data_IF_908263989960
#
_entry.id   IF_908263989960
#
_cell.length_a   1.000
_cell.length_b   1.000
_cell.length_c   1.000
_cell.angle_alpha   90.00
_cell.angle_beta   90.00
_cell.angle_gamma   90.00
#
_symmetry.space_group_name_H-M   'P 1'
#
loop_
_entity.id
_entity.type
_entity.pdbx_description
1 polymer ?
#
# COMPACT_ATOMS: atom_id res chain seq x y z
N UNK A 1 11.35 -54.57 -0.54
CA UNK A 1 10.46 -54.31 -1.24
C UNK A 1 9.54 -53.98 0.37
N UNK A 2 9.30 -52.79 0.66
CA UNK A 2 9.15 -51.76 0.35
C UNK A 2 9.33 -50.39 1.60
N UNK A 3 9.77 -49.51 1.81
CA UNK A 3 9.96 -48.32 2.31
C UNK A 3 9.00 -47.43 2.34
N UNK A 4 8.22 -47.28 3.33
CA UNK A 4 7.07 -46.16 3.83
C UNK A 4 7.59 -44.96 4.16
N UNK A 5 8.25 -43.95 3.71
CA UNK A 5 8.42 -42.98 4.18
C UNK A 5 7.46 -41.75 4.70
N UNK A 6 7.16 -41.24 6.21
CA UNK A 6 6.17 -40.22 6.26
C UNK A 6 6.54 -39.05 6.08
N UNK A 7 6.34 -38.75 4.78
CA UNK A 7 6.15 -37.27 4.54
C UNK A 7 5.67 -36.23 5.75
N UNK A 8 6.99 -35.20 5.74
CA UNK A 8 6.34 -34.07 7.01
C UNK A 8 5.35 -33.06 6.08
N UNK A 9 4.64 -32.58 7.13
CA UNK A 9 3.86 -31.92 6.60
C UNK A 9 4.36 -30.21 5.72
N UNK A 10 4.21 -29.88 4.28
CA UNK A 10 4.47 -29.05 3.48
C UNK A 10 4.57 -27.73 4.54
N UNK A 11 5.29 -27.31 4.64
CA UNK A 11 4.99 -25.78 4.84
C UNK A 11 4.74 -24.83 3.49
N UNK A 12 3.92 -24.78 3.43
CA UNK A 12 3.23 -24.12 2.41
C UNK A 12 3.85 -22.94 1.65
N UNK A 13 4.20 -22.73 0.91
CA UNK A 13 4.47 -21.64 0.61
C UNK A 13 3.54 -20.23 0.66
N UNK A 14 4.03 -19.35 1.46
CA UNK A 14 3.46 -18.07 1.71
C UNK A 14 4.21 -17.32 0.63
N UNK A 15 4.25 -17.14 -0.25
CA UNK A 15 4.22 -15.97 -1.27
C UNK A 15 3.25 -15.11 -1.24
N UNK A 16 3.34 -14.27 -0.23
CA UNK A 16 2.18 -13.10 -0.25
C UNK A 16 2.82 -12.08 -0.27
N UNK A 17 3.74 -11.11 -0.95
CA UNK A 17 4.42 -9.98 -0.99
C UNK A 17 3.74 -8.85 -0.90
N UNK A 18 2.46 -8.70 -1.31
CA UNK A 18 1.94 -7.67 -1.32
C UNK A 18 1.67 -7.06 0.13
N UNK A 19 1.09 -8.23 0.47
CA UNK A 19 0.85 -8.18 2.59
C UNK A 19 1.70 -7.52 2.97
N UNK A 20 2.81 -8.20 2.81
CA UNK A 20 3.84 -8.04 3.57
C UNK A 20 4.23 -6.45 3.15
N UNK A 21 4.12 -5.80 2.29
CA UNK A 21 4.57 -4.58 2.03
C UNK A 21 3.95 -3.86 2.64
N UNK A 22 2.39 -3.89 2.03
CA UNK A 22 1.46 -3.02 3.22
C UNK A 22 1.28 -2.84 4.31
N UNK A 23 1.89 -4.06 5.12
CA UNK A 23 1.67 -4.45 6.58
C UNK A 23 3.08 -3.90 7.03
N UNK A 24 4.09 -3.62 5.73
CA UNK A 24 5.68 -3.28 6.33
C UNK A 24 4.96 -1.80 6.52
N UNK A 25 4.47 -0.66 5.28
CA UNK A 25 4.56 0.25 4.97
C UNK A 25 3.46 0.48 6.18
N UNK A 26 2.44 0.64 6.50
CA UNK A 26 1.12 0.81 7.60
C UNK A 26 2.17 0.97 9.28
N UNK A 27 2.78 -0.16 9.26
CA UNK A 27 3.83 -0.20 10.56
C UNK A 27 4.91 0.65 10.63
N UNK A 28 5.60 1.53 9.33
CA UNK A 28 6.78 2.18 9.86
C UNK A 28 6.70 3.53 8.72
N UNK A 29 5.79 3.46 7.96
CA UNK A 29 5.63 4.85 7.33
C UNK A 29 6.33 5.22 6.76
N UNK A 30 7.28 4.16 6.40
CA UNK A 30 8.35 4.10 4.75
C UNK A 30 8.08 3.07 4.11
N UNK A 31 8.69 3.42 2.62
CA UNK A 31 9.30 2.31 1.88
C UNK A 31 10.93 1.93 1.37
N UNK A 32 11.08 0.76 1.48
CA UNK A 32 12.63 0.57 1.60
C UNK A 32 13.58 1.29 2.77
N UNK A 33 12.96 1.57 3.80
CA UNK A 33 13.84 2.43 4.66
C UNK A 33 13.80 3.78 4.57
N UNK A 34 12.74 4.26 3.28
CA UNK A 34 12.65 6.01 2.72
C UNK A 34 11.34 6.24 3.25
N UNK A 35 11.47 7.42 4.38
CA UNK A 35 9.80 8.17 4.55
C UNK A 35 9.69 9.59 4.45
N UNK A 36 8.98 10.52 4.90
CA UNK A 36 8.35 11.60 5.24
C UNK A 36 9.79 12.32 5.95
N UNK A 37 10.22 13.68 5.25
CA UNK A 37 10.89 14.07 5.35
C UNK A 37 12.49 14.28 4.41
N UNK A 38 12.29 12.68 3.63
CA UNK A 38 13.64 12.76 2.30
C UNK A 38 12.96 13.13 1.62
N UNK A 39 14.84 13.63 0.54
CA UNK A 39 14.63 14.47 -0.76
C UNK A 39 14.48 13.33 -1.84
N UNK A 40 13.63 13.96 -3.14
CA UNK A 40 13.60 13.43 -4.37
C UNK A 40 14.84 12.35 -4.58
N UNK A 41 16.49 13.01 -4.11
CA UNK A 41 17.38 11.96 -4.69
C UNK A 41 17.51 10.15 -3.73
N UNK A 42 16.70 10.73 -2.82
CA UNK A 42 16.65 9.24 -1.80
C UNK A 42 15.71 8.35 -2.38
N UNK A 43 14.38 8.60 -3.00
CA UNK A 43 13.58 8.02 -3.85
C UNK A 43 14.05 7.58 -4.59
N UNK A 44 14.51 8.33 -5.58
CA UNK A 44 15.09 7.66 -6.36
C UNK A 44 16.34 6.71 -6.44
N UNK A 45 17.61 6.70 -5.19
CA UNK A 45 17.91 5.60 -5.34
C UNK A 45 17.18 4.09 -4.59
N UNK A 46 16.01 4.68 -3.77
CA UNK A 46 15.29 3.44 -3.68
C UNK A 46 14.64 2.82 -4.77
N UNK A 47 13.78 3.48 -5.35
CA UNK A 47 12.54 3.01 -6.82
C UNK A 47 13.11 3.50 -7.67
N UNK A 48 14.58 3.63 -8.07
CA UNK A 48 14.65 4.02 -9.47
C UNK A 48 14.03 5.45 -10.14
N UNK A 49 14.98 5.37 -10.87
CA UNK A 49 14.80 6.99 -12.01
C UNK A 49 13.20 7.02 -12.74
N UNK A 50 12.57 5.29 -13.56
CA UNK A 50 11.61 5.19 -13.30
C UNK A 50 10.37 5.75 -13.01
N UNK A 51 9.92 7.13 -13.26
CA UNK A 51 8.82 7.68 -12.56
C UNK A 51 7.86 8.65 -13.47
N UNK A 52 6.68 8.84 -13.33
CA UNK A 52 6.08 10.34 -14.34
C UNK A 52 6.36 11.08 -12.42
N UNK A 53 6.87 12.29 -13.48
CA UNK A 53 7.08 13.50 -12.82
C UNK A 53 5.87 14.47 -13.23
N UNK A 54 5.20 14.81 -12.45
CA UNK A 54 3.98 15.82 -12.19
C UNK A 54 4.20 17.00 -11.45
N UNK A 55 4.66 18.03 -12.34
CA UNK A 55 5.64 19.44 -11.60
C UNK A 55 4.38 20.15 -11.58
N UNK A 56 3.93 20.97 -9.98
CA UNK A 56 2.91 21.98 -9.65
C UNK A 56 4.33 22.70 -9.11
N UNK A 57 3.35 24.03 -9.06
CA UNK A 57 3.98 25.36 -8.54
C UNK A 57 4.27 24.99 -6.80
N UNK A 58 5.68 24.81 -6.71
CA UNK A 58 6.06 24.91 -5.38
C UNK A 58 6.09 23.49 -4.91
N UNK A 59 5.30 22.36 -5.91
CA UNK A 59 5.12 20.81 -5.31
C UNK A 59 5.54 20.26 -6.37
N UNK A 60 6.10 18.87 -6.10
CA UNK A 60 6.55 17.91 -6.99
C UNK A 60 6.14 16.65 -6.72
N UNK A 61 5.61 16.26 -7.20
CA UNK A 61 4.95 14.76 -7.86
C UNK A 61 5.67 13.20 -7.81
N UNK A 62 5.70 12.68 -7.65
CA UNK A 62 6.74 11.13 -8.21
C UNK A 62 5.47 9.70 -8.23
N UNK A 63 5.13 9.51 -9.29
CA UNK A 63 4.72 8.31 -9.49
C UNK A 63 5.35 6.76 -9.74
N UNK A 64 5.20 6.42 -9.35
CA UNK A 64 6.14 5.10 -9.19
C UNK A 64 5.51 3.49 -9.54
N UNK A 65 4.34 4.20 -10.15
CA UNK A 65 3.03 2.90 -10.07
C UNK A 65 2.40 2.90 -9.11
N UNK A 66 2.62 1.77 -8.43
CA UNK A 66 2.31 1.17 -7.16
C UNK A 66 2.29 2.14 -6.49
N UNK A 67 3.74 2.77 -6.57
CA UNK A 67 3.85 4.15 -4.89
C UNK A 67 4.04 5.79 -5.76
N UNK A 68 3.32 6.39 -4.86
CA UNK A 68 3.28 7.96 -5.43
C UNK A 68 3.72 8.78 -3.90
N UNK A 69 5.03 9.67 -4.44
CA UNK A 69 5.42 10.06 -3.16
C UNK A 69 5.23 11.79 -3.90
N UNK A 70 5.04 12.72 -2.94
CA UNK A 70 4.78 14.08 -3.08
C UNK A 70 5.82 15.05 -1.77
N UNK A 71 6.67 16.04 -2.52
CA UNK A 71 7.37 17.32 -2.14
C UNK A 71 6.92 18.40 -2.35
N UNK A 72 7.21 19.23 -1.00
CA UNK A 72 7.54 20.67 -1.04
C UNK A 72 8.92 21.15 -1.10
N UNK A 73 8.61 22.64 -1.31
CA UNK A 73 9.76 23.01 -0.90
C UNK A 73 9.75 23.96 0.52
N UNK A 74 8.46 24.38 0.86
CA UNK A 74 8.12 25.47 1.86
C UNK A 74 9.32 25.59 2.96
N UNK A 75 10.00 26.43 2.13
CA UNK A 75 11.10 27.54 2.19
C UNK A 75 12.40 26.79 2.15
N UNK A 76 12.79 26.22 2.05
CA UNK A 76 13.96 25.21 1.99
C UNK A 76 14.04 24.16 0.71
N UNK A 77 14.89 22.69 0.43
CA UNK A 77 15.24 21.84 -0.15
C UNK A 77 13.57 21.33 -0.18
N UNK A 78 13.25 20.45 -1.51
CA UNK A 78 12.31 19.69 -1.42
C UNK A 78 12.36 18.42 -0.84
N UNK A 79 11.26 17.91 0.32
CA UNK A 79 11.65 17.20 0.92
C UNK A 79 9.70 16.38 0.86
N UNK A 80 9.77 15.28 1.18
CA UNK A 80 8.58 14.44 0.99
C UNK A 80 7.87 14.62 2.20
N UNK A 81 6.70 15.21 1.91
CA UNK A 81 5.79 15.23 2.53
C UNK A 81 4.51 14.24 2.21
N UNK A 82 4.19 13.71 1.50
CA UNK A 82 3.22 13.06 1.51
C UNK A 82 3.71 11.25 0.52
N UNK A 83 3.35 10.21 1.36
CA UNK A 83 3.03 8.70 0.47
C UNK A 83 2.06 8.21 0.49
N UNK A 84 1.65 7.62 -0.92
CA UNK A 84 0.61 6.99 -1.20
C UNK A 84 1.09 5.18 -2.22
N UNK A 85 0.53 4.43 -1.36
CA UNK A 85 0.81 3.05 -2.14
C UNK A 85 -0.66 2.82 -2.54
N UNK A 86 -0.25 2.42 -4.33
CA UNK A 86 -2.05 2.54 -4.81
C UNK A 86 -2.56 1.15 -5.10
N UNK A 87 -2.67 0.62 -4.03
CA UNK A 87 -2.71 -1.35 -4.13
C UNK A 87 -3.80 -1.36 -5.27
N UNK A 88 -5.08 -0.46 -5.60
CA UNK A 88 -5.97 -0.81 -6.17
C UNK A 88 -5.39 -0.82 -7.57
N UNK A 89 -4.36 0.01 -8.08
CA UNK A 89 -3.94 -0.13 -9.59
C UNK A 89 -3.84 -1.36 -9.73
N UNK A 90 -3.43 -2.51 -8.65
CA UNK A 90 -2.40 -4.02 -9.20
C UNK A 90 -3.43 -4.53 -10.47
N UNK A 91 -4.91 -4.26 -9.84
CA UNK A 91 -5.80 -5.16 -10.89
C UNK A 91 -5.52 -4.92 -12.42
N UNK A 92 -4.89 -3.28 -12.74
CA UNK A 92 -4.98 -3.36 -14.13
C UNK A 92 -3.60 -3.22 -15.01
N UNK A 93 -2.60 -4.61 -13.66
CA UNK A 93 -1.43 -4.39 -14.43
C UNK A 93 -0.44 -3.31 -14.22
N UNK A 94 -0.33 -2.49 -13.38
CA UNK A 94 -0.05 -1.24 -12.95
C UNK A 94 1.61 -1.72 -12.85
N UNK A 95 2.57 -0.38 -12.77
CA UNK A 95 4.31 -1.38 -12.80
C UNK A 95 4.81 -1.22 -10.89
N UNK A 96 4.90 -2.71 -10.68
CA UNK A 96 5.26 -2.66 -9.44
C UNK A 96 7.28 -2.05 -9.91
N UNK A 97 7.77 -1.28 -8.94
CA UNK A 97 8.77 -0.84 -8.92
C UNK A 97 9.54 -2.02 -8.92
N UNK A 98 10.88 -2.28 -9.59
CA UNK A 98 11.35 -3.65 -9.68
C UNK A 98 12.37 -3.93 -8.15
N UNK A 99 12.65 -2.57 -7.59
CA UNK A 99 13.12 -2.75 -5.99
C UNK A 99 12.02 -3.49 -5.29
N UNK A 100 10.79 -2.97 -5.45
CA UNK A 100 9.63 -3.67 -4.60
C UNK A 100 9.44 -5.20 -4.50
N UNK A 101 9.13 -5.29 -6.22
CA UNK A 101 9.48 -7.01 -6.22
C UNK A 101 10.41 -7.44 -6.41
N UNK A 102 11.84 -7.08 -6.12
CA UNK A 102 12.73 -7.82 -5.14
C UNK A 102 12.97 -7.72 -4.18
N UNK A 103 12.53 -6.97 -2.84
CA UNK A 103 12.61 -6.82 -1.58
C UNK A 103 11.22 -7.69 -1.06
N UNK A 104 9.82 -7.74 -1.92
CA UNK A 104 9.15 -8.83 -1.01
C UNK A 104 8.13 -9.34 -2.31
N UNK A 105 8.66 -9.41 -3.45
CA UNK A 105 8.33 -10.85 -4.29
C UNK A 105 7.11 -10.32 -5.31
N UNK A 106 6.29 -11.36 -5.95
CA UNK A 106 5.19 -11.03 -6.74
C UNK A 106 3.72 -10.46 -6.24
N UNK A 107 3.62 -9.12 -6.93
CA UNK A 107 2.39 -8.53 -6.19
C UNK A 107 0.95 -9.62 -6.66
N UNK A 108 0.00 -10.02 -5.97
CA UNK A 108 -1.00 -10.48 -6.55
C UNK A 108 -1.84 -9.11 -6.95
N UNK A 109 -3.00 -9.39 -7.86
CA UNK A 109 -3.62 -8.35 -8.45
C UNK A 109 -4.37 -7.54 -7.12
N UNK A 110 -4.59 -7.92 -6.47
CA UNK A 110 -5.33 -7.40 -5.04
C UNK A 110 -4.78 -7.88 -3.98
N UNK A 111 -4.89 -6.95 -2.96
CA UNK A 111 -4.42 -7.21 -1.81
C UNK A 111 -5.27 -7.09 -0.57
N UNK A 112 -5.44 -8.31 0.72
CA UNK A 112 -7.00 -8.39 1.59
C UNK A 112 -6.52 -7.43 2.81
N UNK A 113 -7.27 -6.81 3.12
CA UNK A 113 -7.28 -6.25 4.39
C UNK A 113 -7.15 -6.55 5.34
N UNK A 114 -7.50 -8.14 5.61
CA UNK A 114 -7.70 -9.13 6.87
C UNK A 114 -6.34 -9.58 7.37
N UNK A 115 -5.86 -9.68 5.88
CA UNK A 115 -4.05 -10.63 6.13
C UNK A 115 -3.29 -9.33 6.08
N UNK A 116 -3.47 -7.94 5.76
CA UNK A 116 -2.82 -7.55 5.93
C UNK A 116 -2.85 -6.47 7.75
N UNK A 117 -3.96 -6.27 7.86
CA UNK A 117 -4.48 -6.31 9.05
C UNK A 117 -3.44 -7.65 10.32
N UNK A 118 -3.73 -8.99 9.82
CA UNK A 118 -3.53 -9.85 10.84
C UNK A 118 -1.26 -9.78 10.60
N UNK A 119 -0.79 -9.08 9.72
CA UNK A 119 0.23 -9.14 9.54
C UNK A 119 0.86 -7.44 10.32
N UNK A 120 -0.05 -6.61 10.53
CA UNK A 120 0.04 -5.28 11.43
C UNK A 120 0.13 -5.43 13.06
N UNK A 121 -0.64 -6.95 13.15
CA UNK A 121 -0.76 -7.38 14.62
C UNK A 121 0.55 -8.26 14.83
N UNK A 122 0.67 -8.77 14.08
CA UNK A 122 2.20 -9.81 13.84
C UNK A 122 3.16 -8.95 14.50
N UNK A 123 3.49 -7.59 13.76
CA UNK A 123 4.23 -6.73 14.40
C UNK A 123 3.94 -5.82 15.17
N UNK A 124 2.85 -6.25 16.09
CA UNK A 124 2.94 -5.50 17.34
C UNK A 124 2.19 -4.10 17.09
N UNK A 125 1.63 -3.83 15.90
CA UNK A 125 1.29 -3.02 15.94
C UNK A 125 -0.49 -3.18 16.29
N UNK A 126 -1.43 -2.17 16.57
CA UNK A 126 -3.04 -2.03 16.30
C UNK A 126 -3.36 -1.32 15.01
N UNK A 127 -4.82 -2.02 15.01
CA UNK A 127 -5.30 -1.34 13.86
C UNK A 127 -7.05 -0.91 14.36
N UNK A 128 -7.29 0.57 14.18
CA UNK A 128 -8.31 1.29 14.66
C UNK A 128 -9.03 1.47 13.73
N UNK A 129 -10.58 1.74 13.45
CA UNK A 129 -11.42 2.55 12.64
C UNK A 129 -11.26 3.98 13.26
N UNK A 130 -11.05 4.48 11.43
CA UNK A 130 -10.86 6.18 11.63
C UNK A 130 -12.11 6.38 11.15
N UNK A 131 -13.02 6.18 9.85
CA UNK A 131 -14.03 6.69 9.11
C UNK A 131 -14.77 5.36 8.65
N UNK A 132 -15.84 4.94 9.01
CA UNK A 132 -16.47 3.72 8.41
C UNK A 132 -17.74 4.34 7.47
N UNK A 133 -17.76 5.29 6.87
CA UNK A 133 -18.78 5.91 6.13
C UNK A 133 -18.54 5.96 4.69
N UNK A 134 -19.40 5.61 3.69
CA UNK A 134 -19.20 5.75 2.63
C UNK A 134 -18.43 4.64 1.77
N UNK A 135 -18.15 4.30 0.78
CA UNK A 135 -17.68 3.03 -0.11
C UNK A 135 -16.57 2.62 0.26
N UNK A 136 -16.02 3.49 0.69
CA UNK A 136 -14.35 2.88 1.41
C UNK A 136 -14.45 3.41 2.58
N UNK A 137 -14.24 2.39 4.13
CA UNK A 137 -13.94 2.26 4.80
C UNK A 137 -12.20 3.17 5.04
N UNK A 138 -12.15 3.64 5.99
CA UNK A 138 -10.54 4.29 6.75
C UNK A 138 -10.65 3.74 7.81
N UNK A 139 -9.65 2.93 7.83
CA UNK A 139 -8.55 2.64 9.17
C UNK A 139 -7.19 3.40 9.40
N UNK A 140 -7.06 3.33 10.87
CA UNK A 140 -5.66 3.89 11.39
C UNK A 140 -4.71 3.06 11.77
N UNK A 141 -3.34 2.98 11.63
CA UNK A 141 -2.51 2.90 12.46
C UNK A 141 -1.70 3.43 13.60
N UNK A 142 -2.22 3.58 14.66
CA UNK A 142 -1.76 4.26 15.56
C UNK A 142 -0.52 5.13 15.57
N UNK A 143 0.39 3.93 15.79
CA UNK A 143 1.79 3.86 16.19
C UNK A 143 2.45 4.65 14.82
N UNK A 144 2.02 4.33 13.18
CA UNK A 144 2.89 5.21 12.77
C UNK A 144 1.92 6.19 12.24
N UNK A 145 0.73 6.70 11.96
CA UNK A 145 0.12 7.60 11.94
C UNK A 145 -0.79 7.38 10.45
N UNK A 146 -0.05 5.79 9.98
CA UNK A 146 -0.67 5.77 8.66
C UNK A 146 -2.06 5.22 8.28
N UNK A 147 -3.04 5.89 7.34
CA UNK A 147 -4.12 5.36 7.22
C UNK A 147 -4.02 3.98 6.10
N UNK A 148 -5.01 3.23 6.46
CA UNK A 148 -5.47 2.29 5.27
C UNK A 148 -6.97 2.46 5.09
N UNK A 149 -7.15 2.36 3.34
CA UNK A 149 -8.67 3.03 2.55
C UNK A 149 -9.09 1.42 2.27
N UNK A 150 -9.62 0.67 2.65
CA UNK A 150 -10.72 -0.36 2.54
C UNK A 150 -11.58 -0.81 1.51
N UNK A 151 -11.98 -0.99 0.28
CA UNK A 151 -13.19 -1.44 -0.28
C UNK A 151 -14.30 -1.76 0.80
N UNK A 152 -15.66 -0.51 0.77
CA UNK A 152 -16.80 -2.06 1.53
C UNK A 152 -17.91 -1.81 0.75
N UNK A 153 -17.96 -1.03 0.03
CA UNK A 153 -18.94 -1.44 -1.56
C UNK A 153 -18.20 -1.33 -3.00
N UNK A 154 -17.86 -2.72 -3.14
CA UNK A 154 -17.33 -2.55 -4.40
C UNK A 154 -18.13 -2.00 -5.66
N UNK A 155 -19.44 -1.65 -5.40
CA UNK A 155 -20.36 -1.58 -6.73
C UNK A 155 -21.72 -0.23 -5.74
N UNK A 156 -20.95 1.11 -5.97
CA UNK A 156 -21.10 2.20 -5.09
C UNK A 156 -22.73 3.07 -6.16
N UNK A 157 -22.87 2.24 -7.25
CA UNK A 157 -23.70 2.90 -7.72
C UNK A 157 -25.04 2.04 -7.90
N UNK A 158 -24.94 0.47 -7.96
CA UNK A 158 -25.47 -0.30 -7.95
C UNK A 158 -25.78 -1.09 -8.99
N UNK A 159 -25.27 -1.07 -9.77
CA UNK A 159 -25.44 -0.76 -11.40
C UNK A 159 -25.54 -2.30 -11.90
N UNK A 160 -25.62 -3.20 -10.82
CA UNK A 160 -25.49 -4.60 -10.70
C UNK A 160 -24.63 -5.63 -11.69
N UNK A 161 -23.85 -5.09 -12.59
CA UNK A 161 -22.76 -5.74 -13.42
C UNK A 161 -21.55 -6.26 -12.21
N UNK A 162 -21.57 -5.88 -11.38
CA UNK A 162 -20.69 -6.57 -10.09
C UNK A 162 -20.25 -8.13 -9.73
N UNK A 163 -19.84 -8.34 -11.05
CA UNK A 163 -19.16 -10.00 -10.56
C UNK A 163 -18.49 -9.78 -9.78
N UNK A 164 -18.48 -10.81 -8.67
CA UNK A 164 -17.89 -10.59 -7.30
C UNK A 164 -17.03 -12.21 -7.26
N UNK A 165 -16.99 -13.08 -8.19
CA UNK A 165 -15.76 -14.17 -8.62
C UNK A 165 -14.95 -13.32 -9.92
N UNK A 166 -15.02 -12.12 -10.25
CA UNK A 166 -14.27 -11.69 -11.35
C UNK A 166 -12.71 -11.34 -10.60
N UNK A 167 -11.66 -12.35 -10.63
CA UNK A 167 -10.48 -12.07 -10.38
C UNK A 167 -9.78 -10.37 -10.71
N UNK A 168 -10.38 -9.50 -11.94
CA UNK A 168 -10.36 -8.39 -12.47
C UNK A 168 -10.92 -6.92 -11.58
N UNK A 169 -11.87 -7.65 -10.88
CA UNK A 169 -12.82 -6.50 -10.22
C UNK A 169 -12.73 -6.47 -8.79
N UNK A 170 -12.24 -5.18 -8.14
CA UNK A 170 -12.42 -4.57 -6.94
C UNK A 170 -13.01 -5.74 -5.97
N UNK A 171 -13.10 -6.07 -4.40
CA UNK A 171 -14.25 -6.63 -3.90
C UNK A 171 -13.99 -5.82 -2.53
N UNK A 172 -15.12 -6.11 -1.83
CA UNK A 172 -15.42 -6.01 -0.74
C UNK A 172 -14.18 -6.67 0.71
N UNK A 173 -13.44 -5.74 1.02
CA UNK A 173 -12.56 -5.79 2.03
C UNK A 173 -11.03 -5.82 1.47
N UNK A 174 -11.04 -5.66 0.21
CA UNK A 174 -9.74 -5.18 -0.47
C UNK A 174 -9.17 -3.52 -0.23
N UNK A 175 -8.01 -3.64 -0.27
CA UNK A 175 -6.87 -2.58 0.09
C UNK A 175 -7.22 -1.64 -1.03
N UNK A 176 -7.99 -0.71 -0.76
CA UNK A 176 -7.80 0.55 -2.02
C UNK A 176 -6.18 1.21 -2.35
N UNK A 177 -6.09 1.84 -1.06
CA UNK A 177 -4.72 2.48 -0.40
C UNK A 177 -4.30 2.29 0.63
N UNK A 178 -2.78 2.98 0.82
CA UNK A 178 -2.32 3.32 2.73
C UNK A 178 -1.58 4.61 2.11
N UNK A 179 -1.97 5.57 2.90
CA UNK A 179 -1.58 7.01 3.00
C UNK A 179 -0.61 7.50 4.28
N UNK A 180 0.71 7.89 4.25
CA UNK A 180 1.78 8.59 5.15
C UNK A 180 1.82 9.77 4.84
N UNK A 181 0.83 10.65 5.90
CA UNK A 181 1.37 12.09 6.02
C UNK A 181 0.71 13.00 7.20
N UNK A 182 1.46 13.20 7.41
CA UNK A 182 1.04 14.11 8.99
C UNK A 182 0.03 15.21 8.27
N UNK A 183 0.64 15.52 7.08
CA UNK A 183 0.40 17.29 6.61
C UNK A 183 -1.15 17.05 5.91
N UNK A 184 -1.22 15.60 5.61
CA UNK A 184 -2.50 15.64 4.86
C UNK A 184 -4.06 15.79 5.77
N UNK A 185 -4.00 15.50 7.06
CA UNK A 185 -5.00 15.77 8.20
C UNK A 185 -4.66 16.70 9.33
N UNK A 186 -3.87 17.69 8.78
CA UNK A 186 -3.99 18.90 9.95
C UNK A 186 -5.01 20.14 9.14
N UNK A 187 -5.68 19.68 8.11
CA UNK A 187 -6.71 20.99 7.16
C UNK A 187 -7.96 19.99 7.93
N UNK A 188 -8.11 18.97 8.43
CA UNK A 188 -9.58 18.50 9.01
C UNK A 188 -9.60 18.83 10.36
N UNK A 189 -9.24 19.52 10.99
CA UNK A 189 -9.84 20.10 12.41
C UNK A 189 -10.66 21.69 11.84
#
# INVERSE_FOLDING_TARGET
MTTTGAGGPGAGDRSVSGVDFCAHVATRGEVLGVGIGSGPGAWTAVLGADCLKDPGTGLLRRDYGLVEVSFSADGGPLSCFGISVQAHRLIHGQAVPPALARAYGEFAPRVRFEEVRAGILALGCTVEPDDLSGDVHRYRVPESGVRVFVVDDPDPYGDGDHDVHDPQLHQAGDIWSLNVSPAWWARSR
#
